data_IF_692187697558
#
_entry.id   IF_692187697558
#
_cell.length_a   1.000
_cell.length_b   1.000
_cell.length_c   1.000
_cell.angle_alpha   90.00
_cell.angle_beta   90.00
_cell.angle_gamma   90.00
#
_symmetry.space_group_name_H-M   'P 1'
#
loop_
_entity.id
_entity.type
_entity.pdbx_description
1 polymer ?
#
# COMPACT_ATOMS: atom_id res chain seq x y z
N UNK A 1 17.23 -4.39 -24.90
CA UNK A 1 16.77 -4.06 -23.79
C UNK A 1 17.04 -2.39 -23.72
N UNK A 2 16.09 -1.97 -23.61
CA UNK A 2 16.15 -0.40 -23.05
C UNK A 2 17.23 -0.38 -21.86
N UNK A 3 17.70 0.48 -21.59
CA UNK A 3 18.59 0.81 -20.60
C UNK A 3 17.40 1.90 -19.75
N UNK A 4 17.64 1.43 -18.35
CA UNK A 4 17.01 2.06 -17.18
C UNK A 4 16.44 3.44 -17.68
N UNK A 5 17.24 4.62 -17.50
CA UNK A 5 17.90 5.99 -18.17
C UNK A 5 16.53 6.24 -19.41
N UNK A 6 16.40 5.17 -20.49
CA UNK A 6 16.07 5.45 -21.49
C UNK A 6 14.17 5.35 -21.17
N UNK A 7 14.07 4.13 -20.27
CA UNK A 7 12.58 4.34 -20.05
C UNK A 7 11.94 4.74 -19.45
N UNK A 8 13.04 5.64 -17.97
CA UNK A 8 12.31 6.61 -17.45
C UNK A 8 11.88 7.72 -18.41
N UNK A 9 12.94 8.29 -19.70
CA UNK A 9 12.86 9.53 -20.33
C UNK A 9 11.68 9.28 -21.21
N UNK A 10 11.42 7.80 -21.53
CA UNK A 10 10.26 7.58 -22.57
C UNK A 10 8.94 7.43 -21.53
N UNK A 11 8.55 6.91 -20.52
CA UNK A 11 7.67 7.45 -19.20
C UNK A 11 7.31 8.79 -19.12
N UNK A 12 7.81 9.22 -18.98
CA UNK A 12 8.16 10.97 -18.52
C UNK A 12 7.86 11.82 -19.40
N UNK A 13 7.83 11.30 -21.27
CA UNK A 13 7.35 11.80 -22.28
C UNK A 13 5.77 11.29 -22.84
N UNK A 14 6.33 10.44 -23.17
CA UNK A 14 4.40 9.84 -22.93
C UNK A 14 3.13 10.31 -22.08
N UNK A 15 3.60 10.74 -20.72
CA UNK A 15 2.79 10.84 -19.32
C UNK A 15 3.19 12.10 -18.92
N UNK A 16 3.52 13.09 -19.48
CA UNK A 16 4.19 14.55 -18.91
C UNK A 16 3.30 14.88 -18.08
N UNK A 17 1.80 14.89 -18.16
CA UNK A 17 0.58 15.84 -17.73
C UNK A 17 0.34 14.69 -16.73
N UNK A 18 0.55 13.66 -16.21
CA UNK A 18 0.42 12.36 -15.27
C UNK A 18 1.36 12.57 -14.09
N UNK A 19 2.19 12.89 -14.28
CA UNK A 19 3.66 12.38 -13.60
C UNK A 19 3.93 13.31 -13.02
N UNK A 20 3.75 13.53 -11.47
CA UNK A 20 4.69 15.04 -10.88
C UNK A 20 6.05 15.26 -10.75
N UNK A 21 6.68 13.73 -10.89
CA UNK A 21 8.10 13.18 -10.82
C UNK A 21 8.53 12.09 -10.79
N UNK A 22 9.74 11.74 -11.58
CA UNK A 22 10.46 10.25 -11.51
C UNK A 22 11.80 10.55 -11.42
N UNK A 23 12.24 9.45 -10.71
CA UNK A 23 13.74 9.55 -10.38
C UNK A 23 14.47 7.92 -10.93
N UNK A 24 15.39 7.69 -10.73
CA UNK A 24 16.37 6.23 -10.55
C UNK A 24 16.88 6.39 -9.08
N UNK A 25 16.30 5.33 -8.43
CA UNK A 25 17.03 5.17 -7.49
C UNK A 25 17.09 3.86 -7.05
N UNK A 26 18.42 3.30 -6.66
CA UNK A 26 18.76 1.22 -6.32
C UNK A 26 18.50 0.96 -7.71
N UNK A 27 18.69 1.42 -8.90
CA UNK A 27 18.78 0.49 -9.74
C UNK A 27 16.82 0.29 -9.98
N UNK A 28 16.08 0.90 -9.59
CA UNK A 28 14.54 0.88 -10.23
C UNK A 28 14.22 2.20 -10.74
N UNK A 29 13.17 2.10 -11.37
CA UNK A 29 12.34 4.21 -11.67
C UNK A 29 11.13 3.87 -10.02
N UNK A 30 11.40 5.20 -9.98
CA UNK A 30 10.65 6.01 -8.78
C UNK A 30 9.40 6.65 -9.46
N UNK A 31 7.85 6.88 -9.85
CA UNK A 31 7.12 7.52 -10.44
C UNK A 31 6.08 8.01 -9.68
N UNK A 32 6.42 9.65 -8.90
CA UNK A 32 5.12 10.06 -8.50
C UNK A 32 4.17 10.69 -9.45
N UNK A 33 2.76 10.30 -8.91
CA UNK A 33 2.21 10.71 -9.67
C UNK A 33 0.64 11.43 -8.76
N UNK A 34 -0.05 12.01 -9.82
CA UNK A 34 -1.61 12.75 -8.63
C UNK A 34 -2.64 11.41 -8.67
N UNK A 35 -3.47 11.19 -7.55
CA UNK A 35 -4.17 9.69 -7.35
C UNK A 35 -5.36 9.60 -8.62
N UNK A 36 -5.44 10.54 -9.27
CA UNK A 36 -6.92 10.59 -10.38
C UNK A 36 -6.02 10.08 -11.77
N UNK A 37 -4.60 10.04 -11.63
CA UNK A 37 -3.85 9.72 -13.20
C UNK A 37 -3.76 8.20 -12.92
N UNK A 38 -4.00 7.08 -11.62
CA UNK A 38 -3.29 6.06 -10.93
C UNK A 38 -3.92 4.95 -12.68
N UNK A 39 -5.08 4.98 -13.23
CA UNK A 39 -5.88 4.65 -13.61
C UNK A 39 -4.85 4.03 -15.15
N UNK A 40 -4.78 5.37 -15.84
CA UNK A 40 -4.41 5.69 -17.41
C UNK A 40 -3.12 5.16 -17.01
N UNK A 41 -1.98 5.77 -15.86
CA UNK A 41 -0.32 5.67 -15.83
C UNK A 41 -0.59 3.96 -15.53
N UNK A 42 -1.21 3.23 -14.95
CA UNK A 42 -1.00 1.79 -14.88
C UNK A 42 -1.32 1.12 -15.84
N UNK A 43 -2.10 1.30 -16.63
CA UNK A 43 -2.62 0.55 -18.23
C UNK A 43 -1.86 1.04 -19.09
N UNK A 44 -1.28 2.11 -18.97
CA UNK A 44 -0.04 2.38 -20.34
C UNK A 44 1.31 2.20 -19.41
N UNK A 45 1.69 2.00 -18.39
CA UNK A 45 2.69 0.81 -18.09
C UNK A 45 2.85 -0.79 -18.44
N UNK A 46 1.59 -1.07 -17.94
CA UNK A 46 1.06 -3.03 -18.58
C UNK A 46 0.60 -2.92 -20.26
N UNK A 47 0.18 -2.22 -20.83
CA UNK A 47 -0.20 -2.39 -22.10
C UNK A 47 0.98 -1.76 -23.32
N UNK A 48 1.59 -0.74 -23.18
CA UNK A 48 2.85 -0.21 -23.38
C UNK A 48 3.77 -1.71 -23.89
N UNK A 49 4.52 -1.76 -25.50
CA UNK A 49 5.36 -2.59 -25.83
C UNK A 49 6.50 -2.04 -25.16
N UNK A 50 7.27 -1.06 -24.94
CA UNK A 50 8.32 -0.86 -24.55
C UNK A 50 8.28 -0.63 -23.03
N UNK A 51 7.23 -1.10 -22.12
CA UNK A 51 7.30 -0.59 -20.77
C UNK A 51 6.89 -2.17 -20.35
N UNK A 52 5.97 -3.03 -20.66
CA UNK A 52 5.02 -4.16 -20.06
C UNK A 52 5.07 -4.88 -18.92
N UNK A 53 5.07 -3.81 -17.63
CA UNK A 53 4.72 -4.48 -16.02
C UNK A 53 3.60 -4.77 -16.28
N UNK A 54 3.87 -6.58 -16.53
CA UNK A 54 2.70 -7.49 -16.36
C UNK A 54 2.51 -7.91 -14.95
N UNK A 55 3.32 -7.68 -13.88
CA UNK A 55 2.99 -8.43 -12.47
C UNK A 55 3.02 -6.71 -11.77
N UNK A 56 1.79 -6.95 -11.25
CA UNK A 56 1.76 -6.19 -9.41
C UNK A 56 2.34 -7.16 -8.57
N UNK A 57 3.50 -6.75 -7.94
CA UNK A 57 4.33 -7.43 -6.92
C UNK A 57 3.77 -6.69 -5.67
N UNK A 58 3.18 -6.04 -5.34
CA UNK A 58 2.61 -5.93 -3.79
C UNK A 58 2.25 -4.15 -3.61
N UNK A 59 1.41 -4.13 -2.73
CA UNK A 59 0.74 -2.68 -2.90
C UNK A 59 0.78 -2.37 -1.13
N UNK A 60 1.11 -1.28 -0.74
CA UNK A 60 1.59 -0.94 -0.06
C UNK A 60 1.33 0.47 0.98
N UNK A 61 1.21 0.67 1.99
CA UNK A 61 0.96 2.28 2.47
C UNK A 61 2.46 3.02 3.32
N UNK A 62 2.69 3.73 3.61
CA UNK A 62 3.26 4.80 4.43
C UNK A 62 2.41 5.51 5.41
N UNK A 63 2.46 5.53 6.40
CA UNK A 63 1.46 6.56 7.24
C UNK A 63 2.74 7.82 8.09
N UNK A 64 2.14 8.86 7.63
CA UNK A 64 3.15 10.66 7.90
C UNK A 64 2.33 11.12 8.90
N UNK A 65 1.32 10.75 9.94
CA UNK A 65 1.05 11.22 10.98
C UNK A 65 1.10 13.05 10.83
N UNK A 66 2.09 13.25 10.60
CA UNK A 66 2.22 14.73 10.97
C UNK A 66 2.19 15.67 9.35
N UNK A 67 1.98 14.87 8.38
CA UNK A 67 1.29 15.78 7.03
C UNK A 67 0.47 15.92 6.34
N UNK A 68 -0.22 16.45 5.86
CA UNK A 68 -1.61 16.92 5.74
C UNK A 68 -2.46 16.04 4.41
N UNK A 69 -1.33 15.12 3.87
CA UNK A 69 -1.49 14.00 3.06
C UNK A 69 -0.90 12.45 3.91
N UNK A 70 -1.58 12.13 5.20
CA UNK A 70 -1.15 11.58 5.52
C UNK A 70 -0.43 9.92 4.95
N UNK A 71 -1.49 9.90 4.40
CA UNK A 71 -1.00 7.91 3.41
C UNK A 71 -0.20 8.44 2.12
N UNK A 72 1.00 7.45 1.78
CA UNK A 72 1.79 7.17 1.17
C UNK A 72 1.28 5.93 0.77
N UNK A 73 0.37 5.84 -0.74
CA UNK A 73 0.48 4.43 -1.28
C UNK A 73 1.21 4.32 -2.17
N UNK A 74 1.59 3.07 -2.31
CA UNK A 74 3.57 2.25 -3.11
C UNK A 74 2.46 0.94 -3.49
N UNK A 75 2.98 1.29 -4.51
CA UNK A 75 2.63 0.29 -5.87
C UNK A 75 4.25 0.13 -7.05
N UNK A 76 4.33 -2.08 -6.29
CA UNK A 76 5.44 -2.41 -6.77
C UNK A 76 5.16 -3.05 -7.62
N UNK A 77 6.03 -2.68 -8.89
CA UNK A 77 5.64 -3.45 -10.66
C UNK A 77 6.77 -3.91 -11.20
N UNK A 78 6.59 -5.14 -11.93
CA UNK A 78 7.61 -5.70 -12.57
C UNK A 78 7.23 -6.09 -13.94
N UNK A 79 8.43 -5.71 -14.71
CA UNK A 79 8.18 -6.11 -15.93
C UNK A 79 9.32 -7.66 -16.35
N UNK A 80 8.25 -8.79 -16.68
CA UNK A 80 9.55 -9.76 -16.74
C UNK A 80 9.87 -9.62 -17.96
N UNK A 81 9.24 -9.01 -19.03
CA UNK A 81 10.15 -9.10 -20.19
C UNK A 81 11.82 -8.20 -20.42
N UNK A 82 11.62 -7.04 -19.56
CA UNK A 82 12.86 -6.33 -19.34
C UNK A 82 13.54 -6.35 -18.39
N UNK A 83 13.59 -7.08 -17.41
CA UNK A 83 13.56 -7.69 -15.89
C UNK A 83 13.96 -5.87 -15.26
N UNK A 84 13.05 -5.17 -15.62
CA UNK A 84 12.89 -3.90 -14.73
C UNK A 84 12.27 -3.68 -13.50
N UNK A 85 12.27 -2.97 -12.68
CA UNK A 85 11.30 -2.62 -11.17
C UNK A 85 10.84 -1.11 -11.18
N UNK A 86 9.84 -0.80 -11.18
CA UNK A 86 9.19 0.60 -11.10
C UNK A 86 7.87 0.51 -9.72
N UNK A 87 8.41 1.87 -9.36
CA UNK A 87 8.00 1.62 -7.74
C UNK A 87 6.94 3.55 -8.49
N UNK A 88 5.82 3.02 -7.92
CA UNK A 88 4.55 4.28 -8.32
C UNK A 88 4.21 4.58 -6.99
N UNK A 89 3.75 5.93 -6.89
CA UNK A 89 3.27 6.47 -5.47
C UNK A 89 2.98 7.74 -5.61
N UNK A 90 1.49 7.52 -4.69
CA UNK A 90 0.99 9.17 -4.83
C UNK A 90 0.58 9.21 -2.97
N UNK A 91 0.42 10.66 -2.75
CA UNK A 91 0.14 10.55 -1.53
C UNK A 91 -1.48 10.83 -1.06
N UNK A 92 -2.47 10.09 -0.16
CA UNK A 92 -3.92 10.98 0.11
C UNK A 92 -3.85 11.15 1.24
N UNK A 93 -5.04 11.77 2.05
CA UNK A 93 -5.82 12.24 2.78
C UNK A 93 -6.03 11.29 3.75
N UNK A 94 -6.57 11.15 4.80
CA UNK A 94 -6.63 10.06 5.66
C UNK A 94 -8.10 9.48 5.05
N UNK A 95 -9.14 10.06 5.20
CA UNK A 95 -10.77 9.35 4.43
C UNK A 95 -10.80 9.55 2.61
N UNK A 96 -9.89 9.57 2.23
CA UNK A 96 -9.49 9.43 0.68
C UNK A 96 -9.87 8.28 0.30
N UNK A 97 -11.01 8.37 -1.02
CA UNK A 97 -11.15 6.86 -1.54
C UNK A 97 -10.08 6.76 -2.96
N UNK A 98 -9.57 5.49 -3.12
CA UNK A 98 -8.53 5.83 -4.23
C UNK A 98 -9.37 4.31 -5.09
N UNK A 99 -8.77 4.36 -6.39
CA UNK A 99 -9.81 3.56 -7.23
C UNK A 99 -8.90 2.06 -7.10
N UNK A 100 -9.32 0.84 -7.26
CA UNK A 100 -8.83 -0.28 -7.25
C UNK A 100 -8.26 -0.71 -8.48
N UNK A 101 -7.04 -1.67 -8.35
CA UNK A 101 -6.44 -2.12 -9.46
C UNK A 101 -7.17 -3.41 -9.86
N UNK A 102 -8.11 -4.05 -9.08
CA UNK A 102 -8.27 -5.44 -9.40
C UNK A 102 -8.92 -5.67 -10.74
N UNK A 103 -9.22 -5.11 -11.48
CA UNK A 103 -9.87 -4.90 -13.12
C UNK A 103 -8.67 -4.68 -13.99
N UNK A 104 -7.55 -4.21 -13.56
CA UNK A 104 -6.22 -4.34 -14.05
C UNK A 104 -5.46 -5.68 -13.35
N UNK A 105 -5.17 -5.91 -12.38
CA UNK A 105 -3.98 -6.74 -12.05
C UNK A 105 -5.31 -7.73 -11.19
N UNK A 106 -5.64 -8.93 -11.31
CA UNK A 106 -6.36 -9.68 -10.39
C UNK A 106 -5.71 -9.70 -9.29
N UNK A 107 -4.13 -9.61 -9.01
CA UNK A 107 -3.45 -10.10 -8.09
C UNK A 107 -3.65 -9.00 -6.60
N UNK A 108 -4.10 -7.60 -7.39
CA UNK A 108 -4.72 -6.59 -5.91
C UNK A 108 -5.50 -6.97 -4.95
N UNK A 109 -6.47 -7.77 -5.64
CA UNK A 109 -7.82 -7.79 -4.58
C UNK A 109 -7.23 -8.06 -3.10
N UNK A 110 -6.18 -8.69 -2.64
CA UNK A 110 -5.91 -9.44 -1.56
C UNK A 110 -5.22 -8.42 -1.15
N UNK A 111 -3.90 -7.51 -2.15
CA UNK A 111 -3.28 -6.33 -1.42
C UNK A 111 -3.92 -5.28 -0.93
N UNK A 112 -5.17 -5.06 -1.69
CA UNK A 112 -6.01 -3.97 -1.20
C UNK A 112 -6.95 -4.17 -0.45
N UNK A 113 -7.43 -5.36 0.36
CA UNK A 113 -7.78 -5.90 1.60
C UNK A 113 -6.70 -5.68 2.50
N UNK A 114 -5.32 -6.02 2.20
CA UNK A 114 -4.43 -6.12 3.21
C UNK A 114 -4.17 -4.47 3.92
N UNK A 115 -3.93 -3.38 3.14
CA UNK A 115 -4.27 -2.02 2.73
C UNK A 115 -5.28 -1.86 3.85
N UNK A 116 -6.50 -2.00 3.35
CA UNK A 116 -7.67 -1.89 3.76
C UNK A 116 -7.80 -1.90 5.44
N UNK A 117 -7.03 -3.16 5.96
CA UNK A 117 -7.52 -3.73 7.06
C UNK A 117 -6.05 -3.42 8.10
N UNK A 118 -4.98 -3.15 7.26
CA UNK A 118 -3.59 -2.42 8.18
C UNK A 118 -3.89 -0.94 8.57
N UNK A 119 -4.39 -0.06 7.37
CA UNK A 119 -4.61 1.49 7.70
C UNK A 119 -5.45 2.22 7.29
N UNK A 120 -6.79 1.73 6.96
CA UNK A 120 -8.11 1.79 6.79
C UNK A 120 -8.26 2.36 5.09
N UNK A 121 -7.22 2.25 4.01
CA UNK A 121 -7.68 2.76 3.01
C UNK A 121 -8.84 2.15 2.26
N UNK A 122 -9.55 3.08 1.43
CA UNK A 122 -10.88 2.36 1.09
C UNK A 122 -10.53 2.45 -0.75
N UNK A 123 -10.71 1.86 -1.27
CA UNK A 123 -10.63 1.45 -2.63
C UNK A 123 -12.17 1.09 -3.20
N UNK A 124 -11.98 2.31 -4.13
CA UNK A 124 -13.56 2.24 -5.00
C UNK A 124 -13.51 1.46 -6.56
N UNK A 125 -15.00 0.28 -5.99
CA UNK A 125 -14.71 -0.32 -7.45
C UNK A 125 -14.13 -1.75 -6.81
N UNK A 126 -13.40 -2.31 -5.46
CA UNK A 126 -13.19 -3.33 -5.04
C UNK A 126 -13.91 -4.77 -5.06
N UNK A 127 -14.18 -5.61 -5.71
CA UNK A 127 -15.72 -6.15 -5.80
C UNK A 127 -15.84 -7.46 -3.91
N UNK A 128 -14.38 -7.20 -3.56
CA UNK A 128 -14.92 -7.92 -1.66
C UNK A 128 -14.36 -7.08 -0.79
N UNK A 129 -14.26 -5.76 -0.46
CA UNK A 129 -13.53 -5.06 0.49
C UNK A 129 -13.75 -5.87 1.71
N UNK A 130 -13.29 -6.80 1.97
CA UNK A 130 -13.09 -7.18 3.71
C UNK A 130 -12.05 -7.34 4.55
N UNK A 131 -11.47 -7.26 5.62
CA UNK A 131 -11.07 -7.71 6.39
C UNK A 131 -9.74 -9.13 6.25
N UNK A 132 -8.53 -9.30 6.28
CA UNK A 132 -8.28 -10.43 5.63
C UNK A 132 -6.80 -10.72 6.43
N UNK A 133 -6.23 -10.24 7.62
CA UNK A 133 -5.49 -10.10 8.52
C UNK A 133 -5.67 -10.24 9.98
N UNK A 134 -6.50 -9.43 9.94
CA UNK A 134 -7.24 -9.75 11.48
C UNK A 134 -8.60 -9.90 11.82
N UNK A 135 -8.75 -10.12 13.12
CA UNK A 135 -10.21 -10.85 13.17
C UNK A 135 -11.41 -10.15 12.45
N UNK A 136 -12.45 -10.69 12.55
CA UNK A 136 -14.07 -9.95 11.52
C UNK A 136 -14.32 -9.07 12.86
N UNK A 137 -13.90 -8.97 14.14
CA UNK A 137 -14.47 -8.06 15.01
C UNK A 137 -13.12 -7.10 16.00
N UNK A 138 -12.46 -6.87 14.82
CA UNK A 138 -10.85 -6.20 15.46
C UNK A 138 -11.03 -4.66 15.25
N UNK A 139 -10.76 -3.91 15.93
CA UNK A 139 -11.13 -2.84 16.11
C UNK A 139 -9.99 -1.95 15.60
N UNK A 140 -10.36 -0.49 14.66
CA UNK A 140 -9.11 -0.12 14.08
C UNK A 140 -7.85 -0.53 13.23
N UNK A 141 -6.72 -0.16 12.96
CA UNK A 141 -6.00 -0.28 11.79
C UNK A 141 -4.48 -0.26 12.53
N UNK A 142 -3.87 -1.67 12.21
CA UNK A 142 -2.78 -2.12 13.49
C UNK A 142 -1.49 -1.57 13.00
N UNK A 143 -1.43 -0.94 11.31
CA UNK A 143 -0.21 -0.38 11.24
C UNK A 143 -0.45 0.86 11.09
N UNK A 144 -1.36 2.21 11.76
CA UNK A 144 -0.96 2.84 11.64
C UNK A 144 -0.31 3.67 12.94
N UNK A 145 0.51 4.37 12.71
CA UNK A 145 1.56 5.39 13.56
C UNK A 145 0.74 5.67 15.43
N UNK A 146 -0.96 6.14 15.02
CA UNK A 146 -1.34 6.21 15.98
C UNK A 146 -2.24 5.27 16.78
N UNK A 147 -1.66 3.93 16.31
CA UNK A 147 -2.61 2.55 16.83
C UNK A 147 -1.44 2.24 18.26
N UNK A 148 -1.63 1.62 19.25
CA UNK A 148 -0.92 1.47 19.99
C UNK A 148 -0.43 -0.23 19.94
N UNK A 149 0.87 -0.26 19.97
CA UNK A 149 2.35 -1.42 19.68
C UNK A 149 1.40 -2.47 20.20
N UNK A 150 0.87 -2.36 21.10
CA UNK A 150 0.03 -3.73 22.21
C UNK A 150 -1.53 -3.97 21.96
N UNK A 151 -2.09 -3.16 20.99
CA UNK A 151 -3.45 -3.12 20.86
C UNK A 151 -4.06 -2.29 21.98
N UNK A 152 -5.77 -2.79 21.97
CA UNK A 152 -6.55 -2.58 23.17
C UNK A 152 -6.81 -4.03 23.89
N UNK A 153 -6.94 -5.08 23.18
CA UNK A 153 -7.32 -6.66 23.82
C UNK A 153 -5.95 -7.70 23.49
N UNK A 154 -6.35 -8.34 24.51
CA UNK A 154 -5.25 -9.34 24.38
C UNK A 154 -6.34 -10.80 24.35
N UNK A 155 -6.09 -11.71 24.10
CA UNK A 155 -6.07 -12.96 23.74
C UNK A 155 -5.54 -14.12 24.77
N UNK A 156 -6.36 -14.58 25.82
CA UNK A 156 -5.55 -15.73 26.76
C UNK A 156 -6.31 -16.75 26.61
N UNK A 157 -6.32 -18.08 27.15
CA UNK A 157 -6.97 -19.40 27.97
C UNK A 157 -7.49 -18.84 28.83
N UNK A 158 -8.55 -18.92 29.34
CA UNK A 158 -9.33 -19.67 30.71
C UNK A 158 -9.76 -20.60 31.06
N UNK A 159 -9.02 -21.34 32.12
CA UNK A 159 -8.53 -22.29 32.57
C UNK A 159 -10.28 -22.82 33.34
N UNK A 160 -10.43 -21.72 34.12
CA UNK A 160 -12.25 -22.13 34.39
C UNK A 160 -13.18 -22.00 33.84
N UNK A 161 -13.22 -21.31 32.90
CA UNK A 161 -14.16 -21.47 31.52
C UNK A 161 -13.60 -22.19 30.67
N UNK A 162 -12.67 -22.99 30.22
CA UNK A 162 -12.19 -23.51 29.33
C UNK A 162 -12.33 -23.17 27.64
N UNK A 163 -12.40 -21.56 27.54
CA UNK A 163 -12.32 -21.38 26.56
C UNK A 163 -11.54 -19.74 26.16
N UNK A 164 -11.69 -19.33 24.95
CA UNK A 164 -10.33 -18.56 25.07
C UNK A 164 -11.06 -17.10 24.90
N UNK A 165 -10.39 -16.08 26.22
CA UNK A 165 -11.78 -14.83 26.16
C UNK A 165 -10.51 -13.85 25.91
N UNK A 166 -11.35 -12.39 25.62
CA UNK A 166 -10.84 -11.68 25.26
C UNK A 166 -10.77 -10.70 26.24
N UNK A 167 -9.74 -10.10 26.77
CA UNK A 167 -9.44 -8.90 27.71
C UNK A 167 -9.14 -7.76 27.49
N UNK A 168 -9.09 -6.30 28.17
CA UNK A 168 -8.39 -5.20 28.03
C UNK A 168 -6.67 -5.47 28.38
N UNK A 169 -5.63 -5.26 27.97
CA UNK A 169 -4.57 -5.40 27.71
C UNK A 169 -3.91 -4.25 29.10
N UNK A 170 -3.68 -5.42 29.78
CA UNK A 170 -2.76 -5.03 31.26
C UNK A 170 -1.00 -4.86 31.08
N UNK A 171 -0.32 -3.90 31.05
CA UNK A 171 1.03 -4.60 30.82
C UNK A 171 1.13 -4.41 31.98
N UNK A 172 2.46 -4.83 33.02
CA UNK A 172 2.77 -5.14 34.31
C UNK A 172 3.99 -4.18 33.96
N UNK A 173 4.58 -3.60 33.02
CA UNK A 173 6.02 -3.04 32.86
C UNK A 173 5.51 -1.80 31.97
N UNK A 174 5.73 -0.36 31.92
CA UNK A 174 5.73 0.58 31.06
C UNK A 174 6.62 0.69 30.50
N UNK A 175 6.39 0.39 28.59
CA UNK A 175 7.40 0.72 27.06
C UNK A 175 8.78 1.41 27.77
N UNK A 176 10.03 1.48 27.92
CA UNK A 176 10.74 2.41 28.08
C UNK A 176 11.02 3.07 26.55
N UNK A 177 10.87 4.58 26.82
CA UNK A 177 11.23 5.34 25.49
C UNK A 177 12.58 5.58 25.74
N UNK A 178 13.59 5.18 24.46
CA UNK A 178 14.89 5.66 24.52
C UNK A 178 15.31 7.16 23.43
N UNK A 179 15.93 7.91 24.01
CA UNK A 179 15.92 8.98 23.07
C UNK A 179 17.07 8.79 22.43
N UNK A 180 17.42 8.35 21.23
CA UNK A 180 18.89 8.40 20.02
C UNK A 180 19.15 9.54 19.88
#
# INVERSE_FOLDING_TARGET
MLKLVDLEKKINSELTTKIRNSEIKHNQIYVEIEKDNLMDVVLFLKTNKNTRFSQLIDITVVDYPEESQRFKVVYLFLSHEFNQRLILNYSINENEVINSLTSVFPSANWMEREVFDMYGVIFKNHPDLRRILTDYNFEGHPLRKDFPLTGHTEVRYNEEEKKVVSEPVKLEQNYRNFDY
#
